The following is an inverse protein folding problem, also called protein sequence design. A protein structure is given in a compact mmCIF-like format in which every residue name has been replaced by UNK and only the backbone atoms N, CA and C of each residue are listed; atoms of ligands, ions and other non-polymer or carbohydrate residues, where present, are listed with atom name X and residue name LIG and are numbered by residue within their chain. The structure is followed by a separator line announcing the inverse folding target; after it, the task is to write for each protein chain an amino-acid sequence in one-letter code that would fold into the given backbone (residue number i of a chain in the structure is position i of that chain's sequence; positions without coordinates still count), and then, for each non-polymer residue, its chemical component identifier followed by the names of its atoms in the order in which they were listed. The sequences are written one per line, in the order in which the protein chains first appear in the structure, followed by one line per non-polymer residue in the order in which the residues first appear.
data_IF_594415636438
#
_entry.id   IF_594415636438
#
_cell.length_a   1.000
_cell.length_b   1.000
_cell.length_c   1.000
_cell.angle_alpha   90.00
_cell.angle_beta   90.00
_cell.angle_gamma   90.00
#
_symmetry.space_group_name_H-M   'P 1'
#
loop_
_entity.id
_entity.type
_entity.pdbx_description
1 polymer ?
#
# COMPACT_ATOMS: atom_id res chain seq x y z
N UNK A 1 -11.80 27.61 -4.12
CA UNK A 1 -12.29 26.84 -5.14
C UNK A 1 -10.57 25.97 -5.08
N UNK A 2 -11.33 24.69 -4.61
CA UNK A 2 -9.84 23.26 -4.26
C UNK A 2 -9.29 22.89 -5.62
N UNK A 3 -8.74 22.70 -5.66
CA UNK A 3 -8.57 21.47 -7.02
C UNK A 3 -9.59 20.65 -7.67
N UNK A 4 -9.89 20.09 -6.19
CA UNK A 4 -11.22 19.21 -6.44
C UNK A 4 -12.34 20.39 -7.28
N UNK A 5 -12.41 21.11 -6.14
CA UNK A 5 -14.15 21.82 -7.11
C UNK A 5 -13.76 22.39 -8.51
N UNK A 6 -12.48 22.44 -9.05
CA UNK A 6 -12.09 23.29 -10.27
C UNK A 6 -11.77 21.71 -11.18
N UNK A 7 -11.76 20.43 -11.02
CA UNK A 7 -11.80 19.50 -11.85
C UNK A 7 -13.57 19.01 -12.10
N UNK A 8 -14.22 19.52 -11.11
CA UNK A 8 -15.72 18.95 -10.98
C UNK A 8 -15.97 20.27 -11.76
N UNK A 9 -16.03 21.37 -11.74
CA UNK A 9 -16.20 22.49 -12.50
C UNK A 9 -16.92 22.13 -13.76
N UNK A 10 -17.89 22.39 -14.54
CA UNK A 10 -18.23 22.54 -15.76
C UNK A 10 -16.90 23.30 -16.63
N UNK A 11 -16.26 23.18 -17.84
CA UNK A 11 -15.11 23.25 -18.59
C UNK A 11 -15.11 25.11 -18.54
N UNK A 12 -16.72 25.14 -18.73
CA UNK A 12 -17.10 26.70 -18.95
C UNK A 12 -18.37 27.01 -17.51
N UNK A 13 -17.64 28.02 -16.65
CA UNK A 13 -18.66 28.18 -15.44
C UNK A 13 -19.63 29.06 -15.42
N UNK A 14 -19.25 30.37 -16.60
CA UNK A 14 -20.65 31.02 -16.97
C UNK A 14 -21.65 30.68 -18.05
N UNK A 15 -21.00 30.17 -19.21
CA UNK A 15 -21.85 30.31 -20.55
C UNK A 15 -20.47 29.20 -21.47
N UNK A 16 -20.75 28.01 -21.83
CA UNK A 16 -20.33 27.72 -23.42
C UNK A 16 -20.17 28.86 -24.37
N UNK A 17 -19.06 29.60 -24.75
CA UNK A 17 -18.79 30.59 -25.79
C UNK A 17 -20.05 29.77 -27.11
N UNK A 18 -20.87 30.59 -27.61
CA UNK A 18 -21.81 30.61 -28.70
C UNK A 18 -20.53 29.89 -30.27
N UNK A 19 -19.38 30.87 -30.38
CA UNK A 19 -18.92 30.73 -31.23
C UNK A 19 -18.51 29.07 -31.34
N UNK A 20 -17.29 28.58 -29.85
CA UNK A 20 -17.14 27.16 -29.82
C UNK A 20 -18.39 26.18 -29.98
N UNK A 21 -19.49 26.61 -29.67
CA UNK A 21 -20.73 25.71 -29.43
C UNK A 21 -21.01 25.51 -30.84
N UNK A 22 -21.29 26.56 -31.43
CA UNK A 22 -21.31 26.26 -33.37
C UNK A 22 -20.52 25.11 -33.26
N UNK A 23 -19.11 25.76 -33.28
CA UNK A 23 -17.98 24.78 -33.83
C UNK A 23 -17.90 23.21 -33.18
N UNK A 24 -18.33 23.22 -32.19
CA UNK A 24 -18.40 22.15 -31.66
C UNK A 24 -19.18 21.01 -32.30
N UNK A 25 -20.38 21.39 -32.71
CA UNK A 25 -21.65 21.38 -33.21
C UNK A 25 -21.00 20.53 -35.02
N UNK A 26 -20.94 21.53 -35.93
CA UNK A 26 -20.10 21.20 -37.09
C UNK A 26 -19.04 20.08 -37.04
N UNK A 27 -18.33 20.10 -35.57
CA UNK A 27 -17.64 18.96 -35.51
C UNK A 27 -17.78 17.54 -35.19
N UNK A 28 -18.82 17.81 -34.65
CA UNK A 28 -19.45 16.49 -34.34
C UNK A 28 -20.56 15.65 -35.73
N UNK A 29 -21.01 16.69 -35.99
CA UNK A 29 -21.34 16.42 -37.35
C UNK A 29 -20.61 16.08 -38.52
N UNK A 30 -19.61 16.14 -38.17
CA UNK A 30 -18.51 15.93 -39.36
C UNK A 30 -18.27 14.46 -39.37
N UNK A 31 -17.73 13.67 -37.43
CA UNK A 31 -17.68 13.02 -36.99
C UNK A 31 -18.26 11.89 -37.22
N UNK A 32 -19.44 12.31 -36.67
CA UNK A 32 -20.95 11.47 -37.36
C UNK A 32 -21.23 10.90 -38.62
N UNK A 33 -20.92 11.55 -39.56
CA UNK A 33 -20.94 11.10 -40.61
C UNK A 33 -19.89 10.22 -41.21
N UNK A 34 -18.48 10.26 -40.23
CA UNK A 34 -18.03 9.09 -40.58
C UNK A 34 -18.66 7.82 -39.57
N UNK A 35 -19.18 7.21 -39.62
CA UNK A 35 -19.31 6.34 -38.63
C UNK A 35 -18.67 5.61 -38.59
N UNK A 36 -17.83 5.02 -39.94
CA UNK A 36 -17.08 3.80 -39.65
C UNK A 36 -16.31 4.11 -38.74
N UNK A 37 -15.83 5.43 -37.86
CA UNK A 37 -14.65 5.48 -37.20
C UNK A 37 -14.54 5.27 -35.76
N UNK A 38 -16.11 4.90 -35.52
CA UNK A 38 -16.59 4.84 -34.14
C UNK A 38 -16.43 6.65 -33.44
N UNK A 39 -16.72 7.40 -33.58
CA UNK A 39 -15.96 8.37 -32.95
C UNK A 39 -17.04 8.58 -31.55
N UNK A 40 -18.27 7.92 -31.45
CA UNK A 40 -18.76 8.24 -30.65
C UNK A 40 -18.59 7.97 -29.26
N UNK A 41 -17.78 7.02 -29.10
CA UNK A 41 -16.92 7.32 -27.60
C UNK A 41 -16.51 8.69 -27.35
N UNK A 42 -16.15 9.49 -28.30
CA UNK A 42 -15.49 10.81 -28.23
C UNK A 42 -16.02 11.75 -28.03
N UNK A 43 -17.15 11.62 -28.52
CA UNK A 43 -18.33 12.61 -28.33
C UNK A 43 -18.75 12.92 -27.53
N UNK A 44 -19.25 11.62 -26.55
CA UNK A 44 -19.78 11.46 -25.41
C UNK A 44 -18.90 11.97 -24.26
N UNK A 45 -17.51 11.13 -24.14
CA UNK A 45 -16.62 12.07 -23.17
C UNK A 45 -16.44 13.60 -23.14
N UNK A 46 -16.37 13.97 -24.31
CA UNK A 46 -16.18 15.60 -24.47
C UNK A 46 -17.45 16.31 -23.77
N UNK A 47 -18.80 15.53 -24.28
CA UNK A 47 -19.98 16.24 -23.75
C UNK A 47 -20.31 15.81 -21.79
N UNK A 48 -19.74 14.90 -21.76
CA UNK A 48 -19.49 14.33 -20.38
C UNK A 48 -18.60 15.80 -19.29
N UNK A 49 -17.16 15.91 -19.90
CA UNK A 49 -16.60 17.32 -19.20
C UNK A 49 -17.26 18.38 -19.42
N UNK A 50 -18.01 18.71 -20.94
CA UNK A 50 -18.57 19.69 -21.07
C UNK A 50 -19.44 20.11 -19.49
N UNK A 51 -20.16 19.12 -19.69
CA UNK A 51 -21.62 19.69 -18.50
C UNK A 51 -21.24 19.56 -17.20
N UNK A 52 -19.78 18.79 -16.83
CA UNK A 52 -19.22 18.99 -15.47
C UNK A 52 -20.00 17.59 -14.48
N UNK A 53 -19.41 16.49 -14.16
CA UNK A 53 -20.05 15.07 -13.94
C UNK A 53 -19.35 14.97 -12.50
N UNK A 54 -19.07 13.89 -12.00
CA UNK A 54 -18.68 13.40 -10.68
C UNK A 54 -17.52 12.89 -11.31
N UNK A 55 -16.11 13.19 -10.79
CA UNK A 55 -14.85 12.66 -11.29
C UNK A 55 -14.34 11.18 -10.97
N UNK A 56 -15.32 10.31 -10.02
CA UNK A 56 -14.65 9.00 -9.87
C UNK A 56 -15.09 8.17 -10.65
N UNK A 57 -15.85 8.31 -11.72
CA UNK A 57 -16.29 7.40 -12.91
C UNK A 57 -15.79 7.89 -14.35
N UNK A 58 -14.97 9.36 -14.34
CA UNK A 58 -14.57 9.58 -15.27
C UNK A 58 -12.70 9.47 -15.33
N UNK A 59 -12.34 9.77 -13.78
CA UNK A 59 -11.01 9.19 -13.65
C UNK A 59 -10.68 7.89 -13.92
N UNK A 60 -11.08 7.05 -13.61
CA UNK A 60 -11.59 5.85 -13.88
C UNK A 60 -11.34 5.30 -14.94
N UNK A 61 -12.29 5.53 -15.76
CA UNK A 61 -12.39 5.81 -17.61
C UNK A 61 -11.22 6.17 -18.21
N UNK A 62 -11.08 7.41 -17.70
CA UNK A 62 -9.27 7.82 -18.24
C UNK A 62 -8.14 7.25 -17.97
N UNK A 63 -8.24 6.60 -16.27
CA UNK A 63 -7.12 5.51 -15.87
C UNK A 63 -7.29 4.04 -17.04
N UNK A 64 -8.27 3.88 -17.14
CA UNK A 64 -8.28 2.17 -17.92
C UNK A 64 -7.94 2.84 -19.69
N UNK A 65 -8.13 4.20 -20.02
CA UNK A 65 -7.82 4.32 -21.80
C UNK A 65 -6.41 4.07 -21.53
N UNK A 66 -5.51 4.67 -20.92
CA UNK A 66 -4.00 4.80 -20.21
C UNK A 66 -3.39 3.36 -20.03
N UNK A 67 -4.39 2.13 -20.29
CA UNK A 67 -3.62 0.81 -20.18
C UNK A 67 -4.13 -0.06 -21.57
N UNK A 68 -4.44 1.25 -22.20
CA UNK A 68 -4.79 0.51 -23.62
C UNK A 68 -3.60 0.33 -24.23
N UNK A 69 -2.67 -0.58 -24.80
CA UNK A 69 -1.55 -0.98 -24.94
C UNK A 69 -0.83 -0.31 -26.31
N UNK A 70 0.46 0.02 -26.69
CA UNK A 70 0.60 0.79 -27.70
C UNK A 70 0.30 0.43 -29.41
N UNK A 71 0.24 -1.34 -29.04
CA UNK A 71 0.24 -1.29 -30.86
C UNK A 71 -1.03 -1.59 -30.93
N UNK A 72 -2.19 -1.36 -30.05
CA UNK A 72 -3.69 -1.25 -30.34
C UNK A 72 -3.93 0.34 -31.18
N UNK A 73 -3.13 1.28 -30.44
CA UNK A 73 -2.81 3.17 -30.99
C UNK A 73 -2.37 2.80 -32.17
N UNK A 74 -1.52 1.90 -32.58
CA UNK A 74 -0.98 1.86 -33.93
C UNK A 74 -1.54 1.20 -35.38
N UNK A 75 -2.82 0.56 -34.66
CA UNK A 75 -3.97 -0.04 -35.50
C UNK A 75 -4.49 1.11 -36.22
N UNK A 76 -4.92 2.37 -35.93
CA UNK A 76 -5.54 3.88 -36.43
C UNK A 76 -6.96 3.50 -35.92
N UNK A 77 -7.23 4.73 -36.03
CA UNK A 77 -8.61 5.11 -35.26
C UNK A 77 -10.31 4.13 -35.14
N UNK A 78 -10.36 3.47 -36.19
CA UNK A 78 -11.09 2.24 -35.92
C UNK A 78 -11.07 1.24 -35.10
N UNK A 79 -9.69 0.31 -34.98
CA UNK A 79 -9.81 -0.02 -34.54
C UNK A 79 -9.31 0.44 -32.21
N UNK A 80 -8.96 1.56 -32.19
CA UNK A 80 -8.67 2.38 -31.21
C UNK A 80 -10.03 2.70 -30.50
N UNK A 81 -11.02 2.79 -31.13
CA UNK A 81 -12.32 3.59 -30.76
C UNK A 81 -13.39 2.27 -30.95
N UNK A 82 -13.22 0.89 -31.09
CA UNK A 82 -13.79 0.06 -31.24
C UNK A 82 -13.18 -0.82 -29.53
N UNK A 83 -11.71 -0.61 -29.00
CA UNK A 83 -11.56 -1.10 -28.27
C UNK A 83 -11.85 -0.55 -26.51
N UNK A 84 -12.24 1.05 -27.19
CA UNK A 84 -12.38 1.95 -26.03
C UNK A 84 -13.82 1.69 -25.84
N UNK A 85 -15.05 1.64 -27.11
CA UNK A 85 -16.07 1.54 -26.81
C UNK A 85 -16.60 -0.18 -25.57
N UNK A 86 -15.55 -0.81 -26.27
CA UNK A 86 -15.78 -2.42 -25.57
C UNK A 86 -15.26 -2.45 -23.93
N UNK A 87 -14.35 -1.51 -24.12
CA UNK A 87 -14.34 -1.47 -22.60
C UNK A 87 -15.17 -0.96 -21.55
N UNK A 88 -15.89 0.24 -22.63
CA UNK A 88 -17.36 1.11 -21.45
C UNK A 88 -18.28 0.32 -21.66
N UNK A 89 -18.74 -0.50 -22.43
CA UNK A 89 -19.65 -2.23 -22.10
C UNK A 89 -19.20 -2.49 -21.38
N UNK A 90 -18.15 -3.11 -21.10
CA UNK A 90 -17.57 -4.36 -19.92
C UNK A 90 -18.05 -3.25 -18.49
N UNK A 91 -17.64 -2.60 -18.51
CA UNK A 91 -17.52 -1.42 -17.23
C UNK A 91 -19.33 -0.85 -16.78
N UNK A 92 -19.82 -0.56 -17.74
CA UNK A 92 -21.38 -0.64 -17.85
C UNK A 92 -21.60 -1.68 -17.58
N UNK A 93 -21.63 -2.63 -18.11
CA UNK A 93 -22.23 -4.11 -18.01
C UNK A 93 -21.82 -4.78 -16.19
N UNK A 94 -20.32 -4.30 -15.67
CA UNK A 94 -19.96 -4.56 -14.66
C UNK A 94 -20.63 -3.65 -13.48
N UNK A 95 -21.23 -2.42 -13.75
CA UNK A 95 -21.67 -1.58 -12.79
C UNK A 95 -23.41 -1.78 -12.75
N UNK A 96 -24.25 -2.31 -13.88
CA UNK A 96 -25.73 -2.84 -13.75
C UNK A 96 -25.94 -3.52 -13.24
N UNK A 97 -24.93 -5.12 -13.43
CA UNK A 97 -24.99 -5.90 -12.50
C UNK A 97 -24.40 -5.65 -10.71
N UNK A 98 -24.04 -4.46 -10.64
CA UNK A 98 -24.10 -4.74 -9.37
C UNK A 98 -25.22 -3.97 -8.93
N UNK A 99 -25.72 -2.95 -9.81
CA UNK A 99 -26.56 -2.37 -8.95
C UNK A 99 -28.35 -3.34 -9.21
N UNK A 100 -28.16 -4.65 -9.77
CA UNK A 100 -29.63 -5.29 -10.37
C UNK A 100 -29.30 -6.29 -8.70
N UNK A 101 -28.66 -6.64 -7.97
CA UNK A 101 -28.60 -7.59 -6.80
C UNK A 101 -28.68 -6.56 -5.31
N UNK A 102 -30.10 -6.02 -5.25
CA UNK A 102 -30.25 -5.59 -3.84
C UNK A 102 -31.05 -7.29 -3.36
N UNK A 103 -29.95 -7.65 -2.96
CA UNK A 103 -30.01 -9.28 -1.75
C UNK A 103 -29.94 -8.19 -0.58
N UNK A 104 -31.08 -8.45 0.60
CA UNK A 104 -31.30 -8.38 1.67
C UNK A 104 -30.11 -7.99 2.25
N UNK A 105 -29.79 -6.96 3.20
CA UNK A 105 -28.92 -6.22 3.89
C UNK A 105 -28.78 -7.17 5.03
N UNK A 106 -28.84 -8.67 5.50
CA UNK A 106 -28.40 -9.58 6.24
C UNK A 106 -27.67 -11.11 6.62
N UNK A 107 -27.38 -11.42 5.46
CA UNK A 107 -26.93 -12.94 5.27
C UNK A 107 -25.91 -13.34 4.55
N UNK A 108 -25.15 -11.81 3.85
CA UNK A 108 -23.79 -12.25 2.94
C UNK A 108 -22.86 -11.14 2.43
N UNK A 109 -21.43 -11.80 2.97
CA UNK A 109 -20.49 -10.63 3.37
C UNK A 109 -20.30 -10.35 1.98
N UNK A 110 -19.86 -8.46 1.52
CA UNK A 110 -19.68 -7.71 0.70
C UNK A 110 -18.64 -7.94 0.16
N UNK A 111 -19.10 -8.79 -1.28
CA UNK A 111 -17.60 -8.93 -2.01
C UNK A 111 -18.81 -8.69 -3.50
N UNK A 112 -18.36 -7.89 -4.47
CA UNK A 112 -18.05 -7.46 -5.80
C UNK A 112 -18.47 -5.64 -6.40
N UNK A 113 -17.20 -5.37 -5.96
CA UNK A 113 -17.28 -3.64 -6.11
C UNK A 113 -15.80 -2.87 -5.79
N UNK A 114 -15.06 -3.06 -6.55
CA UNK A 114 -13.54 -2.85 -6.65
C UNK A 114 -13.27 -2.26 -4.72
N UNK A 115 -12.59 -3.28 -4.16
CA UNK A 115 -12.24 -2.36 -2.82
C UNK A 115 -10.33 -3.03 -2.81
N UNK A 116 -9.53 -2.29 -2.65
CA UNK A 116 -8.45 -2.23 -2.34
C UNK A 116 -8.18 -2.84 -0.54
N UNK A 117 -7.26 -3.54 -0.09
CA UNK A 117 -7.19 -4.70 1.10
C UNK A 117 -7.62 -4.02 2.19
N UNK A 118 -9.26 -4.85 2.22
CA UNK A 118 -10.02 -4.64 3.39
C UNK A 118 -9.63 -4.64 4.95
N UNK A 119 -8.23 -4.97 5.12
CA UNK A 119 -8.00 -5.52 6.37
C UNK A 119 -6.77 -4.66 6.44
N UNK A 120 -6.27 -3.92 7.68
CA UNK A 120 -5.23 -3.50 8.16
C UNK A 120 -5.13 -4.02 9.76
N UNK A 121 -3.83 -4.58 9.73
CA UNK A 121 -3.18 -4.84 10.97
C UNK A 121 -2.62 -4.29 12.04
N UNK A 122 -2.90 -4.00 13.40
CA UNK A 122 -2.69 -3.34 14.80
C UNK A 122 -2.13 -4.22 15.40
N UNK A 123 -1.02 -4.00 16.40
CA UNK A 123 -0.56 -5.03 17.45
C UNK A 123 -1.06 -4.28 18.92
N UNK A 124 -1.61 -5.05 19.69
CA UNK A 124 -2.33 -3.80 21.19
C UNK A 124 -1.85 -4.21 21.77
N UNK A 125 -0.27 -4.55 22.11
CA UNK A 125 0.46 -5.10 22.82
C UNK A 125 0.32 -6.90 23.58
N UNK A 126 -0.95 -7.38 23.40
CA UNK A 126 -0.57 -8.49 23.21
C UNK A 126 -0.59 -9.39 22.11
N UNK A 127 -1.45 -9.24 21.28
CA UNK A 127 -1.77 -9.66 20.12
C UNK A 127 -2.34 -8.87 18.53
N UNK A 128 -2.42 -9.40 17.49
CA UNK A 128 -2.26 -8.55 15.82
C UNK A 128 -3.96 -8.62 15.97
N UNK A 129 -4.49 -7.21 15.45
CA UNK A 129 -6.09 -7.24 15.86
C UNK A 129 -6.02 -6.19 14.74
N UNK A 130 -7.46 -7.11 13.80
CA UNK A 130 -7.81 -6.05 12.49
C UNK A 130 -8.70 -4.86 12.73
N UNK A 131 -7.70 -3.78 12.22
CA UNK A 131 -8.62 -2.20 11.87
C UNK A 131 -9.33 -2.74 10.59
N UNK A 132 -10.78 -2.37 11.35
CA UNK A 132 -11.50 -2.47 9.70
C UNK A 132 -11.59 -0.82 9.00
N UNK A 133 -11.09 -1.39 7.82
CA UNK A 133 -11.38 -0.06 6.80
C UNK A 133 -12.98 0.24 6.24
N UNK A 134 -13.33 1.61 6.19
CA UNK A 134 -14.34 1.73 5.69
C UNK A 134 -14.78 1.20 3.99
N UNK A 135 -15.89 0.54 3.94
CA UNK A 135 -15.72 0.47 2.29
C UNK A 135 -15.03 1.49 1.39
N UNK A 136 -15.19 3.16 1.74
CA UNK A 136 -14.55 3.62 0.93
C UNK A 136 -13.37 3.62 0.39
N UNK A 137 -12.59 2.54 1.58
CA UNK A 137 -10.75 2.43 1.51
C UNK A 137 -9.95 3.93 2.62
N UNK A 138 -10.90 4.15 3.07
CA UNK A 138 -10.28 4.86 3.87
C UNK A 138 -10.42 4.34 5.41
N UNK A 139 -9.57 4.84 6.05
CA UNK A 139 -9.28 4.55 7.73
C UNK A 139 -9.85 5.79 8.04
N UNK A 140 -10.57 5.20 9.40
CA UNK A 140 -10.84 6.84 10.17
C UNK A 140 -9.82 7.91 10.08
N UNK A 141 -10.52 9.02 10.03
CA UNK A 141 -9.85 10.35 10.60
C UNK A 141 -8.69 10.31 11.51
N UNK A 142 -8.61 9.89 12.59
CA UNK A 142 -8.60 9.63 13.84
C UNK A 142 -7.16 8.72 13.88
N UNK A 143 -7.37 7.40 12.98
CA UNK A 143 -6.39 6.04 12.99
C UNK A 143 -5.36 6.67 11.88
N UNK A 144 -5.50 7.98 10.75
CA UNK A 144 -4.45 8.15 9.74
C UNK A 144 -3.90 9.52 10.49
N UNK A 145 -4.18 10.28 11.86
CA UNK A 145 -3.67 10.99 12.39
C UNK A 145 -2.91 10.85 13.35
N UNK A 146 -3.28 9.11 13.82
CA UNK A 146 -2.23 8.95 14.35
C UNK A 146 -0.96 8.61 13.69
N UNK A 147 -0.93 7.94 12.55
CA UNK A 147 -0.13 7.77 11.70
C UNK A 147 1.08 8.99 11.58
N UNK A 148 -0.01 10.09 10.84
CA UNK A 148 0.60 11.39 10.94
C UNK A 148 1.19 12.08 12.25
N UNK A 149 0.94 11.59 13.42
CA UNK A 149 2.02 12.19 14.71
C UNK A 149 2.75 10.94 14.57
N UNK A 150 2.95 9.83 14.85
CA UNK A 150 4.06 8.74 14.79
C UNK A 150 5.36 9.44 13.98
N UNK A 151 4.64 9.61 12.58
CA UNK A 151 5.80 10.41 11.57
C UNK A 151 6.11 11.46 11.65
N UNK A 152 5.65 12.53 12.50
CA UNK A 152 5.62 14.08 13.24
C UNK A 152 6.82 13.46 14.18
N UNK A 153 6.94 12.69 15.14
CA UNK A 153 7.56 12.51 16.28
C UNK A 153 8.90 11.95 15.43
N UNK A 154 8.97 11.23 14.51
CA UNK A 154 10.44 10.45 14.23
C UNK A 154 11.24 11.55 13.14
N UNK A 155 10.03 12.69 12.62
CA UNK A 155 10.69 13.59 11.60
C UNK A 155 11.45 14.55 12.78
N UNK A 156 10.57 14.59 14.07
CA UNK A 156 11.22 15.65 15.49
C UNK A 156 12.52 14.74 15.77
N UNK A 157 12.92 13.34 16.00
CA UNK A 157 13.68 12.64 16.61
C UNK A 157 15.20 12.68 15.70
N UNK A 158 14.90 12.93 14.23
CA UNK A 158 15.45 12.98 13.60
C UNK A 158 16.38 14.56 13.48
N UNK A 159 15.15 15.30 13.58
CA UNK A 159 15.91 16.76 13.52
C UNK A 159 16.92 16.91 14.82
N UNK A 160 17.04 16.33 15.66
CA UNK A 160 17.59 16.38 17.21
C UNK A 160 18.95 15.47 16.63
N UNK A 161 18.61 14.19 16.41
CA UNK A 161 19.65 13.84 15.77
C UNK A 161 20.53 14.57 14.92
N UNK A 162 20.20 15.05 13.72
CA UNK A 162 20.81 15.93 12.78
C UNK A 162 21.77 17.20 13.40
N UNK A 163 21.01 17.65 14.92
CA UNK A 163 21.41 19.16 16.02
C UNK A 163 23.00 18.23 16.34
N UNK A 164 23.27 17.07 16.37
CA UNK A 164 24.20 16.56 17.14
C UNK A 164 25.44 16.83 16.33
N UNK A 165 26.58 18.09 16.54
CA UNK A 165 27.64 18.01 15.84
C UNK A 165 28.20 16.86 15.48
N UNK A 166 28.61 17.07 13.87
CA UNK A 166 29.23 15.62 13.13
C UNK A 166 28.28 14.98 12.73
N UNK A 167 27.28 15.04 12.87
CA UNK A 167 26.12 13.78 12.44
C UNK A 167 25.84 14.39 11.10
N UNK A 168 25.92 15.35 10.63
CA UNK A 168 25.16 16.04 9.18
C UNK A 168 26.37 16.06 8.45
N UNK A 169 27.25 15.12 8.55
CA UNK A 169 28.53 15.07 7.44
C UNK A 169 27.66 14.88 6.18
N UNK A 170 27.44 13.73 5.98
CA UNK A 170 27.06 12.47 5.11
C UNK A 170 25.40 12.42 4.78
N UNK A 171 25.19 13.46 4.96
CA UNK A 171 23.47 13.60 4.83
C UNK A 171 22.94 14.43 3.51
N UNK A 172 22.28 13.41 2.28
CA UNK A 172 22.21 14.45 1.13
C UNK A 172 22.03 15.86 1.40
N UNK A 173 21.85 17.14 0.83
CA UNK A 173 21.46 18.15 1.32
C UNK A 173 19.79 18.18 0.48
N UNK A 174 19.93 17.51 -0.68
CA UNK A 174 18.66 17.08 -1.36
C UNK A 174 17.34 16.21 -0.14
N UNK A 175 18.14 15.53 0.08
CA UNK A 175 16.90 14.79 1.59
C UNK A 175 16.44 15.40 2.45
N UNK A 176 17.52 16.11 3.12
CA UNK A 176 17.07 17.08 4.39
C UNK A 176 16.12 18.17 4.05
N UNK A 177 16.28 18.71 3.01
CA UNK A 177 14.93 19.71 2.13
C UNK A 177 13.98 18.78 2.37
N UNK A 178 14.06 17.68 1.61
CA UNK A 178 12.29 16.91 0.75
C UNK A 178 11.96 15.93 2.36
N UNK A 179 12.82 16.12 3.36
CA UNK A 179 12.26 15.98 4.73
C UNK A 179 11.53 17.24 5.33
N UNK A 180 12.30 18.18 5.26
CA UNK A 180 11.37 19.48 5.67
C UNK A 180 10.51 19.84 4.97
N UNK A 181 10.06 19.81 3.83
CA UNK A 181 9.07 19.75 3.14
C UNK A 181 8.04 18.97 3.20
N UNK A 182 7.65 17.81 4.21
CA UNK A 182 7.15 16.93 4.58
C UNK A 182 6.38 17.15 5.73
N UNK A 183 7.21 17.99 6.74
CA UNK A 183 7.13 18.53 8.27
C UNK A 183 6.20 19.54 7.90
N UNK A 184 6.86 20.63 6.78
CA UNK A 184 5.61 21.66 6.71
C UNK A 184 4.09 21.66 5.73
N UNK A 185 4.11 20.24 5.62
CA UNK A 185 3.29 19.79 4.96
C UNK A 185 2.11 19.07 6.08
N UNK A 186 3.06 18.31 6.94
CA UNK A 186 2.26 17.70 7.68
C UNK A 186 1.73 18.33 8.61
N UNK A 187 2.11 20.21 8.42
CA UNK A 187 1.75 20.71 9.65
C UNK A 187 0.83 21.37 8.80
N UNK A 188 0.59 21.55 7.52
CA UNK A 188 -0.44 22.29 7.08
C UNK A 188 -1.89 21.51 7.12
N UNK A 189 -3.03 21.07 7.69
CA UNK A 189 -4.30 21.02 7.24
C UNK A 189 -4.32 19.87 6.14
N UNK A 190 -3.72 19.66 5.13
CA UNK A 190 -3.68 19.29 4.11
C UNK A 190 -3.64 17.52 3.72
N UNK A 191 -3.71 17.12 5.06
CA UNK A 191 -3.03 15.45 4.77
C UNK A 191 -4.24 14.98 4.16
N UNK A 192 -5.23 15.36 3.87
CA UNK A 192 -6.10 14.59 3.50
C UNK A 192 -6.53 14.61 1.66
N UNK A 193 -5.29 15.03 1.39
CA UNK A 193 -5.65 15.76 -0.27
C UNK A 193 -4.75 14.55 -1.09
N UNK A 194 -5.54 14.46 -2.26
CA UNK A 194 -4.37 13.60 -3.38
C UNK A 194 -3.30 14.09 -4.00
N UNK A 195 -3.42 15.01 -3.28
CA UNK A 195 -1.84 15.85 -3.80
C UNK A 195 -1.05 15.19 -2.84
N UNK A 196 -0.93 15.46 -1.24
CA UNK A 196 -0.40 14.76 -0.06
C UNK A 196 0.22 13.11 -0.56
N UNK A 197 -0.97 12.42 -0.94
CA UNK A 197 -0.91 11.06 -1.28
C UNK A 197 -0.12 11.01 -2.60
N UNK A 198 -0.16 11.64 -3.37
CA UNK A 198 1.07 11.83 -4.32
C UNK A 198 2.71 11.74 -3.98
N UNK A 199 2.63 13.38 -3.21
CA UNK A 199 3.54 13.68 -2.51
C UNK A 199 5.07 12.29 -1.51
N UNK A 200 3.81 11.73 -0.57
CA UNK A 200 3.96 10.73 -0.09
C UNK A 200 5.09 9.93 -0.81
N UNK A 201 4.14 9.19 -2.24
CA UNK A 201 4.82 8.27 -2.55
C UNK A 201 6.16 8.54 -3.54
N UNK A 202 6.52 9.94 -4.21
CA UNK A 202 7.58 10.10 -4.49
C UNK A 202 8.55 10.27 -3.58
N UNK A 203 8.26 10.71 -2.13
CA UNK A 203 9.15 11.40 -1.29
C UNK A 203 9.77 9.73 -0.88
N UNK A 204 8.91 8.72 -0.76
CA UNK A 204 8.92 7.40 -0.29
C UNK A 204 10.05 6.87 -0.76
N UNK A 205 10.02 6.65 -2.50
CA UNK A 205 10.71 6.04 -3.38
C UNK A 205 11.98 7.13 -3.49
N UNK A 206 12.19 8.62 -3.12
CA UNK A 206 13.46 9.11 -2.81
C UNK A 206 14.09 8.95 -2.15
N UNK A 207 13.56 8.56 -0.78
CA UNK A 207 13.99 8.30 0.80
C UNK A 207 14.71 6.86 0.71
N UNK A 208 13.64 5.80 0.21
CA UNK A 208 14.55 4.54 -0.30
C UNK A 208 15.75 4.28 -0.55
N UNK A 209 15.34 5.06 -2.44
CA UNK A 209 16.84 5.16 -3.07
C UNK A 209 17.80 5.77 -2.31
N UNK A 210 17.63 7.08 -1.18
CA UNK A 210 19.20 7.55 -0.50
C UNK A 210 19.56 6.42 0.07
N UNK A 211 18.59 6.09 1.51
CA UNK A 211 18.87 5.02 2.30
C UNK A 211 19.58 3.73 1.90
N UNK A 212 18.86 3.12 0.85
CA UNK A 212 19.95 2.04 -0.16
C UNK A 212 21.63 3.24 -0.57
N UNK A 213 21.76 3.92 -0.96
CA UNK A 213 22.68 4.66 -0.96
C UNK A 213 23.60 4.80 0.50
N UNK A 214 22.97 5.47 1.07
CA UNK A 214 23.54 5.60 2.58
C UNK A 214 24.16 4.54 2.94
N UNK A 215 23.30 3.22 3.21
CA UNK A 215 23.75 2.10 3.67
C UNK A 215 24.90 1.11 2.70
N UNK A 216 24.90 1.36 1.62
CA UNK A 216 26.18 0.83 0.86
C UNK A 216 27.44 1.74 1.49
N UNK A 217 27.33 2.96 1.63
CA UNK A 217 28.28 3.62 2.27
C UNK A 217 28.84 3.65 3.77
N UNK A 218 27.97 2.72 4.23
CA UNK A 218 28.14 2.25 5.61
C UNK A 218 27.56 3.37 6.69
N UNK A 219 26.33 3.44 6.36
CA UNK A 219 25.65 4.45 7.33
C UNK A 219 26.07 6.13 7.07
N UNK A 220 24.99 7.09 7.60
CA UNK A 220 25.36 8.38 7.93
C UNK A 220 26.21 8.70 9.04
N UNK A 221 27.32 7.48 9.15
CA UNK A 221 27.97 7.19 10.73
C UNK A 221 27.63 7.78 11.92
N UNK A 222 26.30 8.08 12.07
CA UNK A 222 25.74 8.15 13.44
C UNK A 222 24.78 7.04 12.99
N UNK A 223 24.68 6.42 14.29
CA UNK A 223 23.75 4.97 14.02
C UNK A 223 22.19 5.72 14.79
N UNK A 224 21.97 6.93 15.26
CA UNK A 224 20.70 7.27 15.66
C UNK A 224 20.21 8.27 14.49
N UNK A 225 20.62 8.59 13.75
CA UNK A 225 20.66 9.27 12.15
C UNK A 225 20.18 8.22 11.27
N UNK A 226 20.60 7.14 11.43
CA UNK A 226 20.07 5.96 10.38
C UNK A 226 18.91 5.10 10.55
N UNK A 227 19.25 5.10 12.05
CA UNK A 227 17.79 4.49 13.22
C UNK A 227 16.20 5.39 12.70
N UNK A 228 16.57 6.95 12.80
CA UNK A 228 15.62 7.56 12.76
C UNK A 228 15.11 7.69 11.52
N UNK A 229 16.08 7.46 10.27
CA UNK A 229 15.43 7.26 8.81
C UNK A 229 14.55 6.34 8.46
N UNK A 230 15.32 5.14 9.12
CA UNK A 230 14.38 3.93 9.07
C UNK A 230 12.95 4.20 9.59
N UNK A 231 12.90 5.18 10.86
CA UNK A 231 11.30 5.06 11.45
C UNK A 231 10.97 6.05 10.73
N UNK A 232 11.06 7.06 10.02
CA UNK A 232 10.63 7.96 9.12
C UNK A 232 9.69 6.94 7.54
N UNK A 233 10.51 5.75 7.13
CA UNK A 233 10.55 5.38 6.06
C UNK A 233 9.44 4.43 6.27
N UNK A 234 9.52 3.80 7.80
CA UNK A 234 8.41 2.93 8.17
C UNK A 234 7.20 3.53 8.15
N UNK A 235 7.31 4.84 9.20
CA UNK A 235 6.11 5.55 9.24
C UNK A 235 5.64 6.19 8.22
N UNK A 236 6.41 6.47 7.14
CA UNK A 236 5.49 6.88 5.73
C UNK A 236 5.19 5.63 5.14
N UNK A 237 5.37 4.43 5.04
CA UNK A 237 5.15 3.70 4.48
C UNK A 237 3.44 3.14 5.23
N UNK A 238 3.33 3.15 6.31
CA UNK A 238 2.32 3.03 7.30
C UNK A 238 1.15 3.87 7.13
N UNK A 239 1.54 5.42 6.98
CA UNK A 239 0.74 6.27 6.53
C UNK A 239 0.29 6.55 4.81
N UNK A 240 1.20 5.82 3.61
CA UNK A 240 0.78 5.58 2.70
C UNK A 240 -0.39 4.52 2.49
N UNK A 241 -0.36 3.39 3.37
CA UNK A 241 -1.02 2.68 3.44
C UNK A 241 -2.93 2.96 3.83
N UNK A 242 -2.85 4.02 4.44
CA UNK A 242 -4.17 4.43 4.81
C UNK A 242 -5.03 5.58 3.34
N UNK A 243 -4.21 5.69 2.56
CA UNK A 243 -4.41 6.79 1.38
C UNK A 243 -4.87 5.14 0.25
N UNK A 244 -6.58 5.69 -0.01
CA UNK A 244 -6.89 4.62 -1.20
C UNK A 244 -6.22 4.79 -2.34
N UNK A 245 -5.55 6.00 -2.93
CA UNK A 245 -5.00 5.85 -3.93
C UNK A 245 -4.05 5.00 -4.47
N UNK A 246 -2.85 4.98 -3.28
CA UNK A 246 -1.93 3.96 -3.34
C UNK A 246 -2.26 2.74 -3.26
N UNK A 247 -3.55 2.74 -2.16
CA UNK A 247 -4.22 1.33 -2.08
C UNK A 247 -4.59 0.40 -3.73
N UNK A 248 -5.54 1.35 -4.31
CA UNK A 248 -5.74 1.04 -5.65
C UNK A 248 -4.33 0.49 -6.83
N UNK A 249 -3.37 1.47 -6.55
CA UNK A 249 -2.34 1.24 -7.45
C UNK A 249 -1.49 0.07 -7.36
N UNK A 250 -1.37 -0.69 -5.60
CA UNK A 250 -0.78 -1.62 -5.42
C UNK A 250 -1.55 -2.65 -5.73
N UNK A 251 -3.08 -2.77 -5.52
CA UNK A 251 -4.01 -3.66 -5.83
C UNK A 251 -4.18 -4.00 -7.73
N UNK A 252 -3.89 -2.51 -8.57
CA UNK A 252 -3.84 -3.21 -9.58
C UNK A 252 -2.38 -3.83 -10.23
N UNK A 253 -1.39 -3.09 -9.34
CA UNK A 253 0.17 -3.83 -9.47
C UNK A 253 -0.01 -5.26 -9.44
N UNK A 254 -0.59 -5.35 -8.26
CA UNK A 254 -0.70 -7.27 -7.88
C UNK A 254 -1.86 -7.95 -8.84
N UNK A 255 -3.00 -7.47 -9.57
CA UNK A 255 -3.60 -8.12 -10.82
C UNK A 255 -2.91 -8.29 -12.14
N UNK A 256 -1.25 -7.60 -12.29
CA UNK A 256 -1.04 -7.98 -13.41
C UNK A 256 0.20 -9.03 -12.84
N UNK A 257 0.37 -9.25 -11.92
CA UNK A 257 1.34 -10.84 -11.66
C UNK A 257 0.05 -12.10 -11.05
N UNK A 258 -1.20 -11.42 -10.44
CA UNK A 258 -1.81 -12.67 -9.77
C UNK A 258 -3.06 -12.56 -10.86
N UNK A 259 -2.98 -13.82 -11.71
CA UNK A 259 -3.92 -13.91 -13.22
C UNK A 259 -4.99 -14.56 -12.67
N UNK A 260 -5.92 -15.28 -13.31
CA UNK A 260 -6.79 -16.38 -13.58
C UNK A 260 -6.45 -17.51 -13.71
N UNK A 261 -4.91 -17.28 -14.47
CA UNK A 261 -4.21 -19.01 -14.71
C UNK A 261 -3.70 -19.32 -13.57
N UNK A 262 -3.71 -18.34 -12.91
CA UNK A 262 -2.25 -18.85 -11.22
C UNK A 262 -3.34 -18.47 -10.42
N UNK A 263 -3.98 -18.17 -9.72
CA UNK A 263 -5.12 -17.78 -8.92
C UNK A 263 -5.07 -19.07 -8.00
N UNK A 264 -5.20 -20.02 -8.67
CA UNK A 264 -5.51 -21.70 -7.73
C UNK A 264 -4.11 -21.86 -6.55
N UNK A 265 -3.16 -21.62 -7.40
CA UNK A 265 -2.03 -21.66 -6.35
C UNK A 265 -1.56 -20.79 -5.63
N UNK A 266 -2.27 -19.34 -6.54
CA UNK A 266 -1.99 -18.41 -4.39
C UNK A 266 -2.59 -18.21 -3.74
N UNK A 267 -4.01 -19.10 -4.14
CA UNK A 267 -5.16 -19.15 -3.18
C UNK A 267 -4.68 -20.49 -2.07
N UNK A 268 -3.92 -21.57 -2.72
CA UNK A 268 -3.59 -22.88 -1.78
C UNK A 268 -2.42 -21.99 -1.12
N UNK A 269 -1.18 -21.47 -1.52
CA UNK A 269 -0.27 -20.97 -0.58
C UNK A 269 -0.94 -19.94 0.64
N UNK A 270 -1.77 -19.07 -0.09
CA UNK A 270 -2.23 -18.08 1.11
C UNK A 270 -2.89 -18.55 2.56
N UNK A 271 -3.64 -19.72 1.77
CA UNK A 271 -4.38 -20.57 2.68
C UNK A 271 -3.02 -21.57 3.43
N UNK A 272 -2.62 -21.80 3.03
CA UNK A 272 -1.26 -22.47 4.16
C UNK A 272 -0.80 -21.23 4.59
N UNK A 273 -0.50 -20.45 4.36
CA UNK A 273 -0.23 -19.06 5.30
C UNK A 273 -1.39 -18.71 6.57
N UNK A 274 -2.20 -18.63 5.88
CA UNK A 274 -3.39 -18.40 7.02
C UNK A 274 -3.58 -19.13 7.85
N UNK A 275 -3.50 -20.66 7.71
CA UNK A 275 -2.91 -22.24 9.01
C UNK A 275 -2.46 -21.97 9.53
N UNK A 276 -0.99 -21.73 9.02
CA UNK A 276 -0.15 -21.94 10.01
C UNK A 276 -0.13 -20.52 10.79
N UNK A 277 -0.42 -19.05 10.66
CA UNK A 277 -0.61 -18.08 11.31
C UNK A 277 -2.11 -18.31 12.06
N UNK A 278 -2.69 -18.96 11.77
CA UNK A 278 -3.64 -19.32 12.89
C UNK A 278 -3.08 -20.06 13.97
N UNK A 279 -2.37 -20.71 13.79
CA UNK A 279 -1.79 -21.73 14.65
C UNK A 279 -0.42 -21.56 15.57
N UNK A 280 -0.12 -19.96 15.26
CA UNK A 280 0.74 -19.62 16.30
C UNK A 280 0.07 -19.07 17.17
N UNK A 281 -0.21 -19.84 18.49
CA UNK A 281 -0.93 -19.43 19.50
C UNK A 281 -1.05 -17.85 19.90
N UNK A 282 -2.11 -16.87 20.50
CA UNK A 282 -1.77 -15.94 20.52
C UNK A 282 -1.40 -14.94 20.07
N UNK A 283 -0.81 -15.28 18.54
CA UNK A 283 -0.41 -14.21 17.37
C UNK A 283 -1.09 -12.96 17.19
N UNK A 284 -2.82 -14.34 16.68
CA UNK A 284 -3.78 -12.89 15.83
C UNK A 284 -5.11 -12.96 17.27
N UNK A 285 -5.85 -12.04 17.18
CA UNK A 285 -7.05 -11.94 17.55
C UNK A 285 -8.06 -13.15 17.22
N UNK A 286 -8.93 -13.28 17.31
CA UNK A 286 -9.94 -14.10 16.74
C UNK A 286 -10.85 -13.47 15.52
N UNK A 287 -10.89 -11.79 15.60
CA UNK A 287 -11.15 -11.07 14.38
C UNK A 287 -10.11 -11.17 13.39
N UNK A 288 -8.88 -11.12 13.40
CA UNK A 288 -8.05 -11.64 12.82
C UNK A 288 -7.40 -12.38 12.11
N UNK A 289 -7.95 -13.58 12.53
CA UNK A 289 -7.92 -15.04 12.36
C UNK A 289 -8.92 -14.98 11.19
N UNK A 290 -10.29 -14.75 11.37
CA UNK A 290 -11.61 -14.58 10.47
C UNK A 290 -11.51 -14.03 9.54
N UNK A 291 -10.52 -12.72 9.39
CA UNK A 291 -10.46 -12.17 8.23
C UNK A 291 -9.39 -12.71 7.33
N UNK A 292 -8.37 -13.21 7.48
CA UNK A 292 -7.04 -14.50 7.06
C UNK A 292 -7.78 -15.25 6.50
N UNK A 293 -9.25 -15.64 6.95
CA UNK A 293 -9.41 -17.09 6.52
C UNK A 293 -10.96 -16.89 5.37
N UNK A 294 -11.45 -15.37 6.00
CA UNK A 294 -13.04 -15.91 5.34
C UNK A 294 -12.59 -15.66 3.63
N UNK A 295 -12.10 -15.03 3.02
CA UNK A 295 -11.86 -14.65 1.57
C UNK A 295 -11.47 -15.79 1.05
N UNK A 296 -10.77 -16.89 1.56
CA UNK A 296 -10.21 -17.61 0.76
C UNK A 296 -11.27 -18.79 0.75
N UNK A 297 -12.16 -18.96 2.17
CA UNK A 297 -13.13 -19.95 2.15
C UNK A 297 -14.31 -19.85 0.72
N UNK A 298 -14.14 -18.58 0.38
CA UNK A 298 -15.15 -17.70 -0.73
C UNK A 298 -14.90 -18.38 -2.05
N UNK A 299 -12.76 -17.70 -2.01
CA UNK A 299 -12.55 -18.13 -3.00
C UNK A 299 -12.49 -19.72 -3.63
N UNK A 300 -12.61 -20.68 -2.82
CA UNK A 300 -12.63 -21.87 -3.03
C UNK A 300 -14.15 -22.62 -3.75
N UNK A 301 -14.75 -21.89 -3.44
CA UNK A 301 -16.62 -22.07 -3.75
C UNK A 301 -16.86 -21.14 -5.16
N UNK A 302 -15.85 -20.15 -5.06
CA UNK A 302 -16.29 -19.16 -6.69
C UNK A 302 -15.56 -19.97 -7.29
N UNK A 303 -16.24 -20.23 -9.40
CA UNK A 303 -16.17 -20.84 -10.23
C UNK A 303 -15.74 -19.59 -11.19
N UNK A 304 -15.54 -18.35 -11.56
CA UNK A 304 -14.54 -17.78 -12.27
C UNK A 304 -13.46 -17.18 -12.11
N UNK A 305 -12.71 -17.83 -12.74
CA UNK A 305 -11.05 -17.67 -12.57
C UNK A 305 -10.83 -16.16 -12.28
N UNK A 306 -11.66 -15.04 -12.72
CA UNK A 306 -10.94 -14.12 -12.61
C UNK A 306 -11.19 -13.40 -11.43
N UNK A 307 -12.35 -13.37 -10.62
CA UNK A 307 -13.05 -13.15 -9.58
C UNK A 307 -12.07 -14.17 -8.82
N UNK A 308 -11.50 -15.24 -8.63
CA UNK A 308 -10.59 -15.95 -7.82
C UNK A 308 -9.45 -15.41 -7.79
N UNK A 309 -9.00 -14.51 -8.81
CA UNK A 309 -7.54 -13.63 -9.21
C UNK A 309 -7.84 -12.53 -7.99
N UNK A 310 -9.32 -12.20 -8.33
CA UNK A 310 -9.77 -10.89 -7.78
C UNK A 310 -9.46 -10.74 -6.04
N UNK A 311 -10.24 -12.16 -5.46
CA UNK A 311 -9.79 -12.14 -4.04
C UNK A 311 -8.58 -12.72 -3.92
N UNK A 312 -8.10 -13.71 -4.37
CA UNK A 312 -6.55 -13.73 -4.45
C UNK A 312 -5.48 -12.69 -4.05
N UNK A 313 -5.51 -11.33 -4.76
CA UNK A 313 -5.19 -10.03 -4.95
C UNK A 313 -5.29 -9.32 -3.61
N UNK A 314 -6.50 -9.46 -2.95
CA UNK A 314 -7.16 -8.52 -1.60
C UNK A 314 -6.60 -9.63 -0.73
N UNK A 315 -6.52 -10.52 -0.97
CA UNK A 315 -6.12 -11.13 0.05
C UNK A 315 -4.83 -11.42 0.24
N UNK A 316 -3.99 -10.98 -0.83
CA UNK A 316 -2.16 -10.89 -1.08
C UNK A 316 -2.36 -9.58 -0.13
N UNK A 317 -2.81 -8.80 -0.49
CA UNK A 317 -2.73 -7.22 0.10
C UNK A 317 -2.68 -7.37 1.28
N UNK A 318 -3.56 -7.80 2.33
CA UNK A 318 -4.31 -8.29 3.60
C UNK A 318 -3.34 -8.69 4.34
N UNK A 319 -2.60 -10.07 3.59
CA UNK A 319 -1.44 -10.69 3.80
C UNK A 319 -0.26 -9.60 4.40
N UNK A 320 0.04 -8.78 3.37
CA UNK A 320 0.98 -7.98 3.24
C UNK A 320 1.24 -6.74 4.32
N UNK A 321 -0.07 -6.34 4.25
CA UNK A 321 -0.50 -5.68 6.10
C UNK A 321 -0.01 -6.01 6.44
N UNK A 322 -0.66 -7.35 7.28
CA UNK A 322 -0.41 -7.88 8.28
C UNK A 322 1.75 -8.30 8.72
N UNK A 323 2.07 -8.06 7.76
CA UNK A 323 3.79 -8.85 7.39
C UNK A 323 4.44 -7.05 7.60
N UNK A 324 3.70 -6.11 7.47
CA UNK A 324 4.26 -4.64 7.81
C UNK A 324 3.76 -4.47 9.04
N UNK A 325 2.85 -4.53 9.68
CA UNK A 325 2.71 -4.64 10.82
C UNK A 325 3.52 -5.45 11.95
N UNK A 326 3.45 -6.89 11.51
CA UNK A 326 4.60 -7.46 12.24
C UNK A 326 5.89 -6.93 12.19
N UNK A 327 6.08 -6.49 10.84
CA UNK A 327 7.95 -5.43 10.65
C UNK A 327 7.95 -4.09 11.74
N UNK A 328 6.88 -3.80 11.57
CA UNK A 328 6.59 -2.67 12.80
C UNK A 328 7.13 -2.86 13.90
N UNK A 329 6.37 -3.43 14.70
CA UNK A 329 6.19 -4.31 15.66
C UNK A 329 7.55 -4.73 16.35
N UNK A 330 7.93 -5.77 15.50
CA UNK A 330 9.53 -6.49 15.41
C UNK A 330 10.08 -5.20 16.06
N UNK A 331 10.45 -3.98 14.96
CA UNK A 331 11.31 -2.87 15.29
C UNK A 331 11.11 -1.94 16.47
N UNK A 332 9.79 -1.61 16.83
CA UNK A 332 9.51 -0.96 18.00
C UNK A 332 10.50 -1.47 19.02
N UNK A 333 9.85 -2.82 19.28
CA UNK A 333 10.28 -3.87 20.81
C UNK A 333 11.66 -3.86 20.71
N UNK A 334 12.27 -3.90 19.32
CA UNK A 334 14.10 -4.03 19.30
C UNK A 334 14.57 -2.59 19.81
N UNK A 335 14.12 -1.41 19.85
CA UNK A 335 13.96 -0.01 20.78
C UNK A 335 13.83 0.31 22.09
N UNK A 336 12.32 -0.40 22.19
CA UNK A 336 12.21 -0.50 23.85
C UNK A 336 12.83 -1.76 24.82
N UNK A 337 13.56 -2.79 24.01
CA UNK A 337 14.26 -3.13 25.26
C UNK A 337 15.43 -3.00 25.10
N UNK A 338 16.22 -1.97 24.38
CA UNK A 338 17.63 -1.62 24.47
C UNK A 338 17.02 -0.37 25.75
N UNK A 339 16.12 -0.11 25.75
CA UNK A 339 16.11 1.75 26.61
C UNK A 339 15.00 1.06 27.64
N UNK A 340 14.52 -0.01 28.58
CA UNK A 340 13.48 -0.11 29.40
C UNK A 340 14.03 -1.28 30.29
N UNK A 341 13.41 -0.96 31.49
CA UNK A 341 13.38 -2.10 32.69
C UNK A 341 12.74 -2.85 32.71
N UNK A 342 11.54 -3.28 31.78
CA UNK A 342 10.39 -4.17 32.05
C UNK A 342 11.48 -5.74 32.09
N UNK A 343 10.07 -6.16 33.22
CA UNK A 343 10.36 -7.28 33.93
C UNK A 343 10.63 -8.51 32.58
N UNK A 344 11.89 -9.10 32.42
CA UNK A 344 12.73 -9.53 31.37
C UNK A 344 11.48 -11.31 31.01
N UNK A 345 10.70 -11.58 31.58
CA UNK A 345 9.97 -12.93 31.41
C UNK A 345 8.53 -11.98 30.29
N UNK A 346 8.22 -10.78 30.65
CA UNK A 346 7.46 -10.52 29.49
C UNK A 346 7.95 -10.08 28.24
N UNK A 347 9.31 -9.83 28.51
CA UNK A 347 9.75 -9.10 27.07
C UNK A 347 10.02 -10.12 26.30
N UNK A 348 10.78 -11.28 26.98
CA UNK A 348 11.10 -12.78 26.32
C UNK A 348 9.81 -13.26 25.67
N UNK A 349 8.94 -13.65 26.19
CA UNK A 349 7.29 -13.88 25.70
C UNK A 349 7.05 -13.44 24.41
N UNK A 350 6.86 -11.87 24.45
CA UNK A 350 6.17 -11.07 23.01
C UNK A 350 7.69 -11.04 21.93
N UNK A 351 9.02 -11.07 22.54
CA UNK A 351 9.74 -11.05 21.52
C UNK A 351 10.08 -12.56 20.91
N UNK A 352 9.30 -13.72 21.13
CA UNK A 352 9.24 -15.00 21.07
C UNK A 352 8.28 -15.08 20.09
N UNK A 353 6.85 -14.28 20.75
CA UNK A 353 5.95 -14.37 19.73
C UNK A 353 6.02 -13.85 18.50
N UNK A 354 6.82 -12.67 18.53
CA UNK A 354 6.96 -12.28 17.26
C UNK A 354 7.47 -12.25 16.36
N UNK A 355 8.73 -13.16 16.69
CA UNK A 355 10.03 -13.91 15.73
C UNK A 355 9.03 -14.77 15.34
N UNK A 356 8.41 -15.97 15.98
CA UNK A 356 7.21 -17.05 15.43
C UNK A 356 6.65 -16.61 13.98
N UNK A 357 5.62 -15.48 14.77
CA UNK A 357 5.15 -14.88 13.58
C UNK A 357 5.29 -14.16 12.36
N UNK A 358 6.85 -13.76 12.59
CA UNK A 358 7.31 -12.96 11.41
C UNK A 358 8.39 -13.78 10.70
N UNK A 359 8.29 -15.14 11.23
CA UNK A 359 8.53 -16.32 10.63
C UNK A 359 8.13 -17.25 9.73
N UNK A 360 6.87 -17.37 10.37
CA UNK A 360 5.47 -17.70 9.57
C UNK A 360 5.27 -16.74 8.02
N UNK A 361 5.21 -15.35 8.54
CA UNK A 361 4.41 -14.98 7.25
C UNK A 361 5.58 -14.55 6.32
N UNK A 362 7.23 -14.75 6.79
CA UNK A 362 8.45 -14.47 5.83
C UNK A 362 7.91 -15.64 4.73
N UNK A 363 7.94 -16.82 5.67
CA UNK A 363 8.30 -18.16 4.99
C UNK A 363 6.68 -18.13 3.86
N UNK A 364 5.30 -17.87 4.32
CA UNK A 364 4.51 -17.39 2.88
C UNK A 364 4.48 -16.82 2.22
N UNK A 365 4.84 -15.19 2.41
CA UNK A 365 5.28 -14.42 1.63
C UNK A 365 6.34 -15.00 0.31
N UNK A 366 7.16 -15.84 1.13
CA UNK A 366 8.68 -16.21 0.03
C UNK A 366 7.95 -17.23 -1.26
N UNK A 367 7.09 -17.96 -0.86
CA UNK A 367 6.93 -19.21 -1.85
C UNK A 367 5.87 -18.14 -2.51
N UNK A 368 4.85 -16.98 -1.85
CA UNK A 368 3.83 -15.96 -2.98
C UNK A 368 5.02 -15.53 -3.92
N UNK A 369 6.34 -15.02 -3.78
CA UNK A 369 7.09 -14.08 -4.52
C UNK A 369 7.36 -14.87 -6.00
N UNK A 370 6.49 -16.44 -6.49
CA UNK A 370 7.02 -17.01 -7.51
C UNK A 370 5.74 -16.14 -8.45
N UNK A 371 4.81 -15.67 -7.46
CA UNK A 371 3.42 -15.21 -8.37
C UNK A 371 3.35 -14.12 -8.06
N UNK A 372 3.63 -13.14 -6.99
CA UNK A 372 3.57 -11.80 -7.33
C UNK A 372 4.91 -11.17 -6.77
N UNK A 373 6.17 -11.03 -7.53
CA UNK A 373 7.12 -10.35 -7.42
C UNK A 373 7.36 -9.23 -6.78
N UNK A 374 6.28 -8.25 -6.40
CA UNK A 374 6.43 -7.18 -6.13
C UNK A 374 6.65 -7.38 -4.36
N UNK A 375 6.30 -8.41 -3.98
CA UNK A 375 6.57 -8.75 -1.79
C UNK A 375 7.64 -8.86 -2.10
N UNK A 376 9.03 -8.72 -3.50
CA UNK A 376 9.95 -9.05 -2.59
C UNK A 376 10.97 -8.43 -1.77
N UNK A 377 10.62 -7.21 -1.69
CA UNK A 377 11.83 -5.94 -1.07
C UNK A 377 10.88 -6.27 0.38
N UNK A 378 9.49 -6.70 0.59
CA UNK A 378 9.02 -7.13 2.11
C UNK A 378 9.66 -8.54 2.56
N UNK A 379 9.82 -9.25 1.70
CA UNK A 379 10.10 -10.09 2.48
C UNK A 379 11.97 -9.88 3.12
N UNK A 380 12.51 -9.61 2.19
CA UNK A 380 13.94 -8.88 2.30
C UNK A 380 13.79 -8.10 3.59
N UNK A 381 13.32 -7.01 3.64
CA UNK A 381 13.11 -6.46 4.97
C UNK A 381 12.29 -7.50 6.30
N UNK A 382 11.93 -8.05 6.09
CA UNK A 382 11.84 -8.96 7.32
C UNK A 382 12.47 -9.79 7.46
N UNK A 383 13.36 -10.06 6.72
CA UNK A 383 14.34 -11.47 6.88
C UNK A 383 15.34 -10.71 7.69
N UNK A 384 16.06 -9.11 7.02
CA UNK A 384 16.65 -8.42 8.03
C UNK A 384 16.32 -8.28 9.45
N UNK A 385 15.15 -7.92 9.62
CA UNK A 385 14.53 -8.05 10.90
C UNK A 385 14.56 -9.20 11.94
N UNK A 386 14.24 -9.83 11.53
CA UNK A 386 14.47 -11.29 12.24
C UNK A 386 16.15 -11.95 12.44
N UNK A 387 17.02 -11.72 11.48
CA UNK A 387 18.47 -12.08 11.42
C UNK A 387 18.74 -10.49 12.27
N UNK A 388 18.18 -9.48 12.81
CA UNK A 388 18.83 -8.34 14.00
C UNK A 388 18.35 -8.73 14.97
N UNK A 389 17.48 -9.27 15.04
CA UNK A 389 16.95 -9.92 16.80
C UNK A 389 17.41 -11.12 16.76
N UNK A 390 18.27 -11.89 15.77
CA UNK A 390 18.83 -13.18 16.23
C UNK A 390 20.38 -12.46 16.75
N UNK A 391 21.36 -12.12 15.63
CA UNK A 391 22.02 -11.35 16.20
C UNK A 391 22.66 -10.40 17.43
N UNK A 392 21.46 -9.57 17.32
CA UNK A 392 21.80 -8.89 19.24
C UNK A 392 21.66 -9.98 20.25
N UNK A 393 21.14 -11.47 20.02
CA UNK A 393 21.74 -12.45 21.38
C UNK A 393 23.07 -12.95 21.91
N UNK A 394 23.91 -12.83 20.86
CA UNK A 394 25.30 -13.21 20.83
C UNK A 394 25.92 -12.40 21.13
N UNK A 395 25.72 -11.49 21.11
CA UNK A 395 26.73 -10.16 21.98
C UNK A 395 26.75 -9.69 23.44
N UNK A 396 26.07 -10.88 23.90
CA UNK A 396 25.61 -11.00 25.28
C UNK A 396 26.37 -11.76 26.24
N UNK A 397 27.14 -12.38 25.36
CA UNK A 397 28.99 -12.78 26.06
C UNK A 397 29.57 -12.21 27.16
N UNK A 398 29.16 -12.75 28.35
CA UNK A 398 30.09 -11.97 29.64
C UNK A 398 31.24 -11.64 29.51
N UNK A 399 31.70 -10.58 28.88
CA UNK A 399 33.03 -10.21 28.96
C UNK A 399 34.00 -10.12 30.38
N UNK A 400 33.34 -10.90 31.40
CA UNK A 400 33.87 -11.16 32.50
C UNK A 400 33.38 -12.34 32.87
N UNK A 401 34.19 -13.50 32.41
CA UNK A 401 34.41 -14.65 32.79
C UNK A 401 36.66 -14.50 32.85
N UNK A 402 36.53 -14.28 33.94
CA UNK A 402 38.33 -14.10 33.95
C UNK A 402 38.75 -15.17 34.33
N UNK A 403 37.95 -16.61 34.16
CA UNK A 403 38.62 -17.94 34.72
C UNK A 403 39.52 -18.67 33.98
N UNK A 404 39.98 -18.45 32.51
CA UNK A 404 40.82 -18.93 31.55
C UNK A 404 41.99 -18.78 31.27
N UNK A 405 42.89 -17.48 32.38
CA UNK A 405 44.29 -17.86 32.60
C UNK A 405 44.90 -19.10 33.15
N UNK A 406 44.69 -20.41 32.33
CA UNK A 406 44.96 -21.81 32.54
C UNK A 406 46.65 -20.91 32.55
N UNK A 407 47.91 -21.40 34.01
CA UNK A 407 49.46 -21.04 33.71
C UNK A 407 49.75 -21.78 32.65
N UNK A 408 50.29 -21.43 31.33
CA UNK A 408 51.54 -22.21 30.82
C UNK A 408 52.26 -22.56 31.00
N UNK A 409 52.76 -23.77 32.20
CA UNK A 409 53.69 -24.04 32.83
C UNK A 409 54.83 -24.50 31.57
N UNK A 410 55.77 -23.28 31.81
CA UNK A 410 57.69 -23.63 31.29
C UNK A 410 58.59 -24.47 31.61
#
# INVERSE_FOLDING_TARGET
MSPTDLVQAPLWPDRFPTDMRRRWDDMRKAMRKDSAQGWQVWIDWYERVLKGGPIVEELEFDCRLSLIEDPVWKEGTTAINSEIQRREEDYSKRQQNSAGQSISDKDVPPLAGQTPALYHYQYNGELFDVVTVDPQLSVSEDFRDGFVEVLKQALMEFQEALAVPGCNAYLPVRLQKKLQELVDLLDQKNADTSEFAAFLRSLSVSIERQLIAIQKEGGCGSGDVDETLLDIRDSMSDLKGCYREIAIIERETLKTEIRGDNADEVIAELKGLSDKMSAVESALSPKAKKSLHGALDWAEEETDPELRADIAVDQTLANRNLAQAVKHEMRRQSKEFAKDVISEGRKAAAKWLLRQTASVVTLGLSKLLKYAPSLKDLVKDLNEAIYAEESGMDDAEDPDDPDDDEPVDI
#
